data_IF_169189761694
#
_entry.id   IF_169189761694
#
_cell.length_a   1.000
_cell.length_b   1.000
_cell.length_c   1.000
_cell.angle_alpha   90.00
_cell.angle_beta   90.00
_cell.angle_gamma   90.00
#
_symmetry.space_group_name_H-M   'P 1'
#
loop_
_entity.id
_entity.type
_entity.pdbx_description
1 polymer ?
#
# COMPACT_ATOMS: atom_id res chain seq x y z
N UNK A 1 13.61 9.28 -1.13
CA UNK A 1 12.43 9.02 -2.13
C UNK A 1 11.98 10.14 -2.01
N UNK A 2 11.80 10.88 -3.25
CA UNK A 2 10.84 12.17 -3.23
C UNK A 2 9.35 11.22 -3.61
N UNK A 3 8.28 12.42 -2.80
CA UNK A 3 6.94 12.54 -3.12
C UNK A 3 6.73 11.96 -4.77
N UNK A 4 7.10 12.19 -5.50
CA UNK A 4 6.64 11.78 -7.44
C UNK A 4 7.04 10.51 -7.39
N UNK A 5 8.78 10.31 -6.96
CA UNK A 5 9.19 8.93 -6.86
C UNK A 5 8.32 7.72 -6.01
N UNK A 6 7.79 7.84 -4.69
CA UNK A 6 6.66 7.50 -4.09
C UNK A 6 5.28 7.50 -4.86
N UNK A 7 5.10 8.12 -5.60
CA UNK A 7 3.98 7.77 -5.99
C UNK A 7 4.55 7.01 -7.28
N UNK A 8 5.21 7.46 -7.97
CA UNK A 8 5.46 6.62 -9.33
C UNK A 8 5.60 4.66 -8.93
N UNK A 9 6.61 4.45 -7.87
CA UNK A 9 6.50 3.57 -7.46
C UNK A 9 5.82 2.74 -7.11
N UNK A 10 4.33 3.75 -6.27
CA UNK A 10 3.25 2.75 -5.39
C UNK A 10 2.22 2.30 -6.43
N UNK A 11 2.39 3.17 -7.76
CA UNK A 11 1.54 2.46 -9.02
C UNK A 11 1.99 1.38 -9.45
N UNK A 12 3.69 1.26 -9.48
CA UNK A 12 3.87 0.21 -10.31
C UNK A 12 4.06 -1.17 -9.34
N UNK A 13 4.39 -0.91 -8.23
CA UNK A 13 4.24 -2.16 -6.95
C UNK A 13 2.66 -2.73 -6.85
N UNK A 14 1.75 -1.31 -6.89
CA UNK A 14 0.45 -2.38 -7.04
C UNK A 14 -0.66 -2.04 -7.77
N UNK A 15 0.34 -2.08 -8.98
CA UNK A 15 -0.66 -1.97 -10.35
C UNK A 15 -1.37 -0.94 -10.71
N UNK A 16 -1.68 -0.02 -9.76
CA UNK A 16 -2.83 0.58 -9.65
C UNK A 16 -2.73 1.82 -11.39
N UNK A 17 -4.44 2.05 -11.03
CA UNK A 17 -4.38 2.72 -12.86
C UNK A 17 -3.51 4.24 -12.85
N UNK A 18 -3.75 5.10 -11.89
CA UNK A 18 -3.58 6.46 -11.77
C UNK A 18 -2.34 6.22 -10.40
N UNK A 19 -1.16 7.30 -10.91
CA UNK A 19 -0.48 7.49 -9.33
C UNK A 19 -1.30 7.88 -8.27
N UNK A 20 -0.22 7.61 -6.81
CA UNK A 20 -1.65 8.18 -5.87
C UNK A 20 -1.22 9.97 -5.74
N UNK A 21 -2.49 10.54 -5.32
CA UNK A 21 -2.12 12.22 -5.34
C UNK A 21 -0.78 12.62 -3.99
N UNK A 22 -0.67 13.53 -4.22
CA UNK A 22 0.83 13.62 -3.02
C UNK A 22 -0.35 13.56 -2.01
N UNK A 23 -1.35 14.31 -1.45
CA UNK A 23 -2.05 14.25 -0.30
C UNK A 23 -2.05 12.62 -0.02
N UNK A 24 -2.40 11.87 -0.65
CA UNK A 24 -2.81 10.34 -0.05
C UNK A 24 -1.46 10.08 0.55
N UNK A 25 -0.64 10.29 -0.57
CA UNK A 25 0.90 9.41 0.22
C UNK A 25 1.42 10.32 1.31
N UNK A 26 1.03 12.01 1.72
CA UNK A 26 1.58 12.41 3.09
C UNK A 26 0.29 12.14 3.75
N UNK A 27 -0.95 11.35 3.38
CA UNK A 27 -1.64 10.76 4.65
C UNK A 27 -1.22 9.27 5.11
N UNK A 28 -0.71 8.44 4.32
CA UNK A 28 0.05 6.99 4.43
C UNK A 28 1.29 7.57 5.43
N UNK A 29 1.55 8.23 4.92
CA UNK A 29 3.72 8.47 5.73
C UNK A 29 3.10 9.05 7.27
N UNK A 30 1.90 9.85 7.42
CA UNK A 30 1.58 10.34 8.88
C UNK A 30 0.87 8.99 9.53
N UNK A 31 -0.11 8.49 8.68
CA UNK A 31 -0.38 7.39 9.43
C UNK A 31 0.48 5.84 9.90
N UNK A 32 1.48 6.00 9.22
CA UNK A 32 2.65 4.78 9.17
C UNK A 32 2.68 4.43 10.73
N UNK A 33 3.80 5.65 11.19
CA UNK A 33 3.87 5.14 12.69
C UNK A 33 2.80 4.53 13.74
N UNK A 34 1.39 4.72 13.60
CA UNK A 34 0.51 4.67 13.97
C UNK A 34 -0.02 3.05 13.59
N UNK A 35 0.24 2.72 12.41
CA UNK A 35 -0.29 1.30 12.00
C UNK A 35 0.90 0.42 11.77
N UNK A 36 2.05 0.51 12.65
CA UNK A 36 2.94 0.30 12.60
C UNK A 36 3.34 -0.25 13.93
N UNK A 37 2.47 0.68 14.47
CA UNK A 37 2.79 0.54 16.46
C UNK A 37 1.95 -0.54 17.13
N UNK A 38 2.44 -1.22 17.91
CA UNK A 38 1.89 -2.66 18.44
C UNK A 38 0.24 -2.65 19.37
N UNK A 39 0.08 -1.28 19.15
CA UNK A 39 -1.26 -1.07 19.93
C UNK A 39 -2.72 -0.91 18.80
N UNK A 40 -1.91 -0.85 17.58
CA UNK A 40 -2.65 -1.04 16.36
C UNK A 40 -3.15 -2.60 15.97
N UNK A 41 -2.33 -3.33 16.48
CA UNK A 41 -2.49 -4.86 16.54
C UNK A 41 -2.83 -5.30 15.00
N UNK A 42 -2.00 -6.89 15.07
CA UNK A 42 -2.05 -6.98 13.81
C UNK A 42 -3.26 -7.98 13.10
N UNK A 43 -4.15 -7.60 13.78
CA UNK A 43 -5.84 -7.97 13.45
C UNK A 43 -5.75 -6.72 12.56
N UNK A 44 -5.81 -5.55 12.57
CA UNK A 44 -6.21 -4.61 12.17
C UNK A 44 -5.28 -4.49 10.49
N UNK A 45 -4.26 -4.57 10.83
CA UNK A 45 -3.08 -5.07 9.57
C UNK A 45 -3.76 -6.14 8.17
N UNK A 46 -3.74 -5.15 7.28
CA UNK A 46 -4.13 -6.51 5.93
C UNK A 46 -2.73 -7.43 5.74
N UNK A 47 -2.93 -8.92 6.11
CA UNK A 47 -1.87 -9.89 5.68
C UNK A 47 -1.65 -9.66 4.16
N UNK A 48 -0.53 -9.56 3.94
CA UNK A 48 -0.27 -9.44 2.29
C UNK A 48 -0.38 -10.91 2.05
N UNK A 49 -1.34 -10.72 1.17
CA UNK A 49 -2.03 -11.99 0.42
C UNK A 49 -1.18 -12.41 -0.24
N UNK A 50 -0.84 -13.92 -0.39
CA UNK A 50 0.35 -14.18 -1.13
C UNK A 50 -0.73 -15.11 -1.84
N UNK A 51 -0.77 -14.64 -2.68
CA UNK A 51 -2.00 -15.53 -4.04
C UNK A 51 -1.00 -16.13 -5.09
N UNK A 52 -0.74 -17.47 -4.49
CA UNK A 52 -0.02 -18.04 -5.66
C UNK A 52 -0.63 -19.00 -7.03
N UNK A 53 -1.98 -18.78 -6.68
CA UNK A 53 -2.31 -19.31 -7.67
C UNK A 53 -3.07 -18.30 -8.59
N UNK A 54 -2.94 -18.78 -10.05
CA UNK A 54 -3.00 -17.89 -11.30
C UNK A 54 -4.44 -17.34 -11.65
N UNK A 55 -5.38 -18.37 -11.54
CA UNK A 55 -6.23 -17.91 -11.46
C UNK A 55 -7.81 -16.86 -10.65
N UNK A 56 -6.62 -16.35 -9.14
CA UNK A 56 -7.04 -16.05 -8.49
C UNK A 56 -6.43 -14.29 -8.54
N UNK A 57 -5.34 -14.41 -9.42
CA UNK A 57 -4.74 -13.37 -9.61
C UNK A 57 -5.63 -12.44 -11.09
N UNK A 58 -5.82 -13.32 -11.53
CA UNK A 58 -7.01 -12.46 -12.49
C UNK A 58 -8.45 -12.45 -12.20
N UNK A 59 -8.71 -12.03 -10.96
CA UNK A 59 -9.74 -11.79 -10.83
C UNK A 59 -9.54 -10.86 -9.40
N UNK A 60 -8.10 -10.32 -9.12
CA UNK A 60 -8.44 -8.58 -8.94
C UNK A 60 -8.05 -7.92 -9.35
#
# INVERSE_FOLDING_TARGET
MAQHELAAWAKRVFKLKRSPAQSTISDILRAAPAIMSEAYGDGKRRKPLEVTSLALEQKL
#
